data_IF_052360662198
#
_entry.id   IF_052360662198
#
_cell.length_a   1.000
_cell.length_b   1.000
_cell.length_c   1.000
_cell.angle_alpha   90.00
_cell.angle_beta   90.00
_cell.angle_gamma   90.00
#
_symmetry.space_group_name_H-M   'P 1'
#
loop_
_entity.id
_entity.type
_entity.pdbx_description
1 polymer ?
#
# COMPACT_ATOMS: atom_id res chain seq x y z
N UNK A 1 13.74 14.55 8.71
CA UNK A 1 12.64 13.34 8.36
C UNK A 1 13.36 12.81 6.80
N UNK A 2 13.58 11.34 6.34
CA UNK A 2 13.98 11.41 5.02
C UNK A 2 12.02 11.24 4.74
N UNK A 3 12.50 10.27 2.95
CA UNK A 3 11.27 10.76 2.16
C UNK A 3 10.73 9.48 1.76
N UNK A 4 9.90 8.86 1.81
CA UNK A 4 9.37 7.51 1.52
C UNK A 4 7.99 7.63 0.84
N UNK A 5 7.60 7.02 -0.07
CA UNK A 5 6.14 6.69 -0.56
C UNK A 5 5.83 5.32 -0.16
N UNK A 6 4.61 5.41 -0.15
CA UNK A 6 3.39 4.20 0.03
C UNK A 6 3.16 4.07 -1.51
N UNK A 7 3.18 2.71 -1.50
CA UNK A 7 2.78 2.36 -2.84
C UNK A 7 2.03 0.75 -3.08
N UNK A 8 1.08 0.48 -3.57
CA UNK A 8 0.25 -0.17 -3.27
C UNK A 8 -0.26 -0.79 -5.10
N UNK A 9 0.04 -2.42 -5.21
CA UNK A 9 -0.34 -2.82 -6.67
C UNK A 9 -1.58 -3.46 -6.06
N UNK A 10 -3.07 -3.34 -7.17
CA UNK A 10 -4.04 -3.86 -6.42
C UNK A 10 -4.49 -4.94 -7.62
N UNK A 11 -4.58 -6.61 -7.35
CA UNK A 11 -4.88 -7.34 -8.06
C UNK A 11 -6.19 -7.58 -7.69
N UNK A 12 -7.06 -8.72 -8.44
CA UNK A 12 -8.06 -9.26 -8.95
C UNK A 12 -8.23 -10.30 -7.37
N UNK A 13 -7.09 -10.83 -7.16
CA UNK A 13 -7.15 -12.01 -5.77
C UNK A 13 -6.00 -11.33 -4.64
N UNK A 14 -5.54 -10.45 -4.54
CA UNK A 14 -4.19 -10.21 -3.38
C UNK A 14 -3.92 -8.49 -3.91
N UNK A 15 -3.96 -7.68 -2.41
CA UNK A 15 -2.99 -6.09 -3.17
C UNK A 15 -1.82 -6.27 -2.14
N UNK A 16 -0.48 -5.99 -2.83
CA UNK A 16 0.53 -5.99 -2.60
C UNK A 16 0.99 -3.98 -1.93
N UNK A 17 1.81 -4.37 -1.31
CA UNK A 17 1.97 -2.95 -0.84
C UNK A 17 3.46 -2.87 -0.33
N UNK A 18 4.07 -1.59 -0.16
CA UNK A 18 5.66 -1.30 -0.39
C UNK A 18 5.36 0.09 0.49
N UNK A 19 6.42 0.20 1.32
CA UNK A 19 7.50 1.71 1.87
C UNK A 19 8.28 1.86 1.21
N UNK A 20 8.49 2.80 0.11
CA UNK A 20 9.95 2.77 -0.70
C UNK A 20 10.75 4.28 -0.44
N UNK A 21 11.67 4.06 -0.10
CA UNK A 21 12.32 5.38 0.01
C UNK A 21 12.85 5.69 -1.34
N UNK A 22 13.62 7.33 -1.48
CA UNK A 22 13.80 7.83 -2.81
C UNK A 22 14.62 7.21 -3.38
N UNK A 23 15.97 6.29 -3.12
CA UNK A 23 16.76 5.23 -3.78
C UNK A 23 15.56 4.32 -4.48
N UNK A 24 14.91 3.89 -4.39
CA UNK A 24 14.11 2.92 -4.64
C UNK A 24 14.01 1.51 -3.71
N UNK A 25 14.40 1.01 -2.10
CA UNK A 25 14.90 0.58 -1.41
C UNK A 25 13.33 0.31 -1.28
N UNK A 26 12.95 -1.23 -0.62
CA UNK A 26 11.94 -1.26 0.41
C UNK A 26 12.04 -1.34 1.72
N UNK A 27 11.55 -0.57 2.20
CA UNK A 27 11.83 0.04 3.44
C UNK A 27 10.74 -1.61 4.51
N UNK A 28 9.56 -1.45 3.52
CA UNK A 28 8.94 -2.35 4.45
C UNK A 28 7.95 -2.86 2.85
N UNK A 29 7.12 -4.47 3.19
CA UNK A 29 6.19 -4.29 2.49
C UNK A 29 5.47 -5.91 2.92
N UNK A 30 4.59 -6.10 2.37
CA UNK A 30 2.91 -6.58 2.75
C UNK A 30 2.18 -7.53 1.72
N UNK A 31 1.58 -8.28 1.87
CA UNK A 31 0.06 -8.65 1.28
C UNK A 31 -0.73 -8.95 1.85
N UNK A 32 -2.12 -8.69 1.14
CA UNK A 32 -3.21 -8.50 1.97
C UNK A 32 -4.52 -9.82 0.68
N UNK A 33 -4.71 -10.25 0.89
CA UNK A 33 -6.00 -11.25 -0.09
C UNK A 33 -7.04 -10.50 0.09
N UNK A 34 -7.42 -10.32 -0.98
CA UNK A 34 -8.98 -9.66 -1.74
C UNK A 34 -9.57 -10.79 -2.60
N UNK A 35 -11.07 -10.34 -1.66
CA UNK A 35 -12.35 -11.33 -2.11
C UNK A 35 -12.74 -10.67 -2.91
N UNK A 36 -12.62 -11.14 -4.33
CA UNK A 36 -13.36 -10.36 -5.68
C UNK A 36 -14.73 -10.17 -5.35
N UNK A 37 -15.68 -10.84 -4.79
CA UNK A 37 -16.71 -10.46 -4.22
C UNK A 37 -16.87 -9.28 -3.61
N UNK A 38 -15.77 -9.14 -2.67
CA UNK A 38 -16.57 -7.72 -1.79
C UNK A 38 -17.35 -6.75 -2.78
N UNK A 39 -17.90 -5.70 -2.16
CA UNK A 39 -18.33 -4.57 -2.59
C UNK A 39 -17.51 -3.42 -2.48
N UNK A 40 -17.68 -2.67 -3.46
CA UNK A 40 -17.37 -1.57 -3.01
C UNK A 40 -16.43 -0.41 -2.20
N UNK A 41 -17.43 -0.84 -0.90
CA UNK A 41 -17.44 -0.28 0.14
C UNK A 41 -16.34 -0.93 1.49
N UNK A 42 -16.80 -2.57 1.14
CA UNK A 42 -15.66 -2.96 1.42
C UNK A 42 -14.18 -3.38 0.96
N UNK A 43 -14.34 -3.14 -0.14
CA UNK A 43 -12.53 -2.94 -0.84
C UNK A 43 -12.19 -1.36 -0.32
N UNK A 44 -12.93 -0.47 -0.41
CA UNK A 44 -12.41 0.99 0.00
C UNK A 44 -11.90 0.78 1.54
N UNK A 45 -12.62 0.38 2.23
CA UNK A 45 -12.17 0.10 3.66
C UNK A 45 -10.72 -0.87 3.41
N UNK A 46 -11.33 -2.09 2.94
CA UNK A 46 -9.91 -2.76 3.12
C UNK A 46 -8.41 -2.36 2.31
N UNK A 47 -8.51 -1.55 1.59
CA UNK A 47 -7.51 -0.71 0.69
C UNK A 47 -6.98 0.52 2.27
N UNK A 48 -7.81 1.24 2.61
CA UNK A 48 -7.94 2.55 3.95
C UNK A 48 -6.84 1.58 4.65
N UNK A 49 -7.31 0.65 5.71
CA UNK A 49 -6.67 -0.11 6.40
C UNK A 49 -5.41 -0.59 6.50
N UNK A 50 -4.87 -1.24 4.42
CA UNK A 50 -3.94 -1.35 4.12
C UNK A 50 -2.93 -0.65 4.10
N UNK A 51 -3.47 0.84 3.48
CA UNK A 51 -2.21 1.95 3.39
C UNK A 51 -1.87 2.73 4.68
N UNK A 52 -2.98 2.47 5.75
CA UNK A 52 -2.50 2.64 7.41
C UNK A 52 -1.27 1.93 8.20
N UNK A 53 -1.48 0.28 7.46
CA UNK A 53 -0.82 -0.31 8.41
C UNK A 53 0.53 -0.69 7.54
N UNK A 54 0.59 0.27 6.03
CA UNK A 54 2.05 0.42 5.42
C UNK A 54 2.53 1.46 6.36
N UNK A 55 1.82 2.38 6.60
CA UNK A 55 2.22 4.13 7.22
C UNK A 55 2.92 3.40 8.26
N UNK A 56 1.86 2.78 9.48
CA UNK A 56 2.49 2.40 10.74
C UNK A 56 3.82 1.44 10.49
N UNK A 57 4.09 0.55 9.83
CA UNK A 57 5.08 -0.04 9.48
C UNK A 57 6.06 0.77 9.03
N UNK A 58 6.05 2.11 8.86
CA UNK A 58 7.00 3.44 7.80
C UNK A 58 8.02 3.14 9.19
N UNK A 59 9.52 2.93 9.22
CA UNK A 59 10.45 3.15 10.00
C UNK A 59 10.72 4.49 10.67
N UNK A 60 10.94 4.57 11.69
CA UNK A 60 11.31 6.01 12.62
C UNK A 60 12.22 6.54 11.77
N UNK A 61 12.38 7.96 11.54
CA UNK A 61 13.05 9.32 10.57
C UNK A 61 12.04 9.16 9.16
N UNK A 62 11.44 8.57 8.49
CA UNK A 62 10.56 8.41 7.06
C UNK A 62 9.60 9.06 7.52
N UNK A 63 8.98 9.91 6.34
CA UNK A 63 7.86 10.81 5.91
C UNK A 63 7.31 9.93 4.94
N UNK A 64 6.31 9.80 4.90
CA UNK A 64 5.03 9.61 3.61
C UNK A 64 4.92 10.93 3.24
N UNK A 65 5.45 10.75 1.77
CA UNK A 65 5.19 11.84 1.12
C UNK A 65 4.28 12.24 -0.49
N UNK A 66 3.88 10.54 -0.45
CA UNK A 66 2.46 10.55 -1.65
C UNK A 66 2.43 8.67 -1.40
N UNK A 67 1.79 8.79 -2.74
CA UNK A 67 0.95 7.54 -2.44
C UNK A 67 0.73 7.35 -4.06
N UNK A 68 1.41 6.08 -4.19
CA UNK A 68 1.53 5.30 -5.88
C UNK A 68 0.39 4.42 -5.53
N UNK A 69 -0.56 4.21 -6.61
CA UNK A 69 -1.73 3.39 -7.03
C UNK A 69 -1.67 2.93 -8.30
N UNK A 70 -1.39 1.25 -8.50
CA UNK A 70 -1.34 0.34 -9.51
C UNK A 70 -2.61 -0.48 -8.99
N UNK A 71 -3.38 -0.90 -10.27
CA UNK A 71 -4.70 -1.41 -10.38
C UNK A 71 -4.60 -2.32 -12.03
N UNK A 72 -5.60 -3.54 -11.72
CA UNK A 72 -5.85 -4.07 -13.06
C UNK A 72 -6.50 -3.02 -14.16
N UNK A 73 -6.12 -3.41 -15.23
CA UNK A 73 -6.97 -2.38 -16.66
C UNK A 73 -8.24 -2.77 -16.67
N UNK A 74 -8.89 -2.82 -17.09
CA UNK A 74 -10.62 -2.89 -17.75
C UNK A 74 -10.39 -3.95 -18.95
#
# INVERSE_FOLDING_TARGET
MKEAVIAIDIGGTSMKGAVIEENGNILYKDNFDVNPSHTTEEHKKIITEFVEKLKSNMPDGYKAVGLGIDCPGL
#
